data_IF_231650331815
#
_entry.id   IF_231650331815
#
_cell.length_a   1.000
_cell.length_b   1.000
_cell.length_c   1.000
_cell.angle_alpha   90.00
_cell.angle_beta   90.00
_cell.angle_gamma   90.00
#
_symmetry.space_group_name_H-M   'P 1'
#
loop_
_entity.id
_entity.type
_entity.pdbx_description
1 polymer ?
#
# COMPACT_ATOMS: atom_id res chain seq x y z
N UNK A 1 24.90 -26.52 10.03
CA UNK A 1 23.56 -25.91 9.72
C UNK A 1 24.09 -24.57 8.88
N UNK A 2 23.76 -24.16 7.73
CA UNK A 2 24.12 -23.38 7.04
C UNK A 2 22.82 -22.18 6.92
N UNK A 3 22.81 -21.42 7.10
CA UNK A 3 21.88 -20.47 6.85
C UNK A 3 22.14 -19.63 5.84
N UNK A 4 21.29 -19.85 4.82
CA UNK A 4 21.41 -19.05 3.34
C UNK A 4 20.68 -17.94 3.58
N UNK A 5 20.99 -16.80 3.64
CA UNK A 5 20.48 -15.17 3.17
C UNK A 5 20.35 -15.09 1.96
N UNK A 6 18.96 -15.38 1.84
CA UNK A 6 19.19 -14.26 0.06
C UNK A 6 18.93 -13.12 0.07
N UNK A 7 20.09 -12.11 -0.67
CA UNK A 7 20.25 -10.85 -0.41
C UNK A 7 19.26 -10.54 -1.90
N UNK A 8 17.95 -10.48 -1.43
CA UNK A 8 17.02 -9.79 -2.38
C UNK A 8 17.03 -8.43 -2.53
N UNK A 9 18.12 -8.07 -3.48
CA UNK A 9 18.05 -6.60 -3.88
C UNK A 9 16.47 -5.99 -4.05
N UNK A 10 15.69 -5.35 -3.13
CA UNK A 10 14.39 -4.88 -3.14
C UNK A 10 14.34 -4.49 -4.67
N UNK A 11 13.15 -4.88 -5.65
CA UNK A 11 13.42 -4.08 -6.57
C UNK A 11 12.70 -3.05 -6.27
N UNK A 12 13.04 -1.68 -7.20
CA UNK A 12 12.65 -0.29 -6.75
C UNK A 12 11.05 -0.50 -7.27
N UNK A 13 10.76 -0.27 -6.07
CA UNK A 13 9.39 -0.46 -5.96
C UNK A 13 8.54 0.48 -6.78
N UNK A 14 7.79 0.21 -7.51
CA UNK A 14 6.96 0.83 -8.84
C UNK A 14 5.71 0.42 -8.88
N UNK A 15 4.35 1.19 -8.80
CA UNK A 15 3.42 1.08 -9.18
C UNK A 15 3.41 0.74 -10.59
N UNK A 16 2.29 0.02 -11.59
CA UNK A 16 2.29 -0.19 -12.81
C UNK A 16 2.06 1.25 -13.17
N UNK A 17 2.40 1.49 -14.49
CA UNK A 17 1.48 2.88 -14.99
C UNK A 17 0.10 2.92 -15.18
N UNK A 18 -0.15 1.88 -15.09
CA UNK A 18 -2.00 1.87 -15.57
C UNK A 18 -1.88 1.26 -14.09
N UNK A 19 -3.57 1.33 -13.70
CA UNK A 19 -4.65 0.31 -12.74
C UNK A 19 -5.10 -0.85 -13.94
N UNK A 20 -5.70 -1.81 -13.24
CA UNK A 20 -6.48 -2.62 -14.13
C UNK A 20 -7.35 -2.48 -14.44
N UNK A 21 -7.96 -1.58 -14.41
CA UNK A 21 -8.48 -0.93 -16.25
C UNK A 21 -7.94 -0.70 -16.97
N UNK A 22 -6.90 -0.32 -16.94
CA UNK A 22 -5.89 0.33 -18.26
C UNK A 22 -5.84 1.96 -17.43
N UNK A 23 -6.66 2.56 -16.91
CA UNK A 23 -6.08 3.91 -16.63
C UNK A 23 -4.95 4.49 -16.17
N UNK A 24 -4.31 5.32 -16.36
CA UNK A 24 -2.95 6.15 -16.34
C UNK A 24 -3.58 6.81 -15.14
N UNK A 25 -2.16 6.54 -13.92
CA UNK A 25 -1.85 7.16 -12.78
C UNK A 25 -1.54 8.77 -12.99
N UNK A 26 -1.39 8.80 -13.55
CA UNK A 26 -0.56 10.48 -13.56
C UNK A 26 -1.83 11.78 -14.86
N UNK A 27 -3.31 11.26 -15.30
CA UNK A 27 -3.57 11.74 -16.50
C UNK A 27 -5.40 10.76 -16.40
N UNK A 28 -4.70 10.01 -15.71
CA UNK A 28 -6.45 9.55 -15.67
C UNK A 28 -7.30 9.21 -17.16
N UNK A 29 -6.33 9.16 -18.05
CA UNK A 29 -7.02 8.55 -18.89
C UNK A 29 -6.66 6.77 -19.86
N UNK A 30 -7.53 6.11 -20.22
CA UNK A 30 -7.22 5.08 -20.34
C UNK A 30 -6.34 4.64 -21.72
N UNK A 31 -5.68 3.83 -21.83
CA UNK A 31 -4.65 3.61 -22.51
C UNK A 31 -3.59 4.60 -23.39
N UNK A 32 -3.26 5.28 -21.72
CA UNK A 32 -2.50 6.59 -22.48
C UNK A 32 -1.29 6.29 -23.04
N UNK A 33 -1.14 7.05 -23.92
CA UNK A 33 0.39 7.06 -24.39
C UNK A 33 1.23 8.12 -24.63
N UNK A 34 0.85 9.07 -23.72
CA UNK A 34 1.49 10.57 -23.98
C UNK A 34 3.20 10.34 -23.29
N UNK A 35 3.80 11.03 -24.12
CA UNK A 35 5.63 10.83 -23.60
C UNK A 35 5.66 11.56 -22.09
N UNK A 36 5.00 12.76 -21.79
CA UNK A 36 5.28 13.34 -20.69
C UNK A 36 4.86 12.22 -19.25
N UNK A 37 3.73 11.57 -19.70
CA UNK A 37 3.56 10.12 -18.60
C UNK A 37 3.96 8.86 -18.48
N UNK A 38 4.61 8.48 -19.66
CA UNK A 38 6.20 7.55 -19.75
C UNK A 38 7.07 8.40 -18.84
N UNK A 39 7.69 9.23 -19.56
CA UNK A 39 8.49 9.68 -18.82
C UNK A 39 8.68 10.28 -17.25
N UNK A 40 7.41 10.61 -16.86
CA UNK A 40 7.22 10.74 -15.27
C UNK A 40 7.16 9.45 -14.81
N UNK A 41 6.32 8.32 -14.86
CA UNK A 41 6.79 6.87 -14.48
C UNK A 41 8.09 6.82 -14.35
N UNK A 42 8.88 6.73 -15.74
CA UNK A 42 10.08 6.04 -15.47
C UNK A 42 11.05 6.90 -14.37
N UNK A 43 10.82 8.22 -14.22
CA UNK A 43 11.54 8.74 -13.14
C UNK A 43 10.95 8.94 -11.98
N UNK A 44 9.83 8.54 -11.72
CA UNK A 44 9.14 8.38 -10.52
C UNK A 44 10.10 7.64 -9.35
N UNK A 45 10.08 8.23 -7.94
CA UNK A 45 10.64 6.73 -6.86
C UNK A 45 9.56 6.56 -6.20
N UNK A 46 9.44 5.42 -5.47
CA UNK A 46 8.32 5.24 -4.76
C UNK A 46 8.83 4.59 -3.44
N UNK A 47 7.84 4.93 -2.57
CA UNK A 47 8.64 4.13 -1.18
C UNK A 47 7.08 3.38 -0.55
N UNK A 48 7.09 2.32 0.02
CA UNK A 48 6.02 1.67 1.22
C UNK A 48 5.30 2.94 1.93
N UNK A 49 4.48 3.26 1.73
CA UNK A 49 3.29 4.11 2.81
C UNK A 49 3.46 3.76 4.06
N UNK A 50 4.06 4.97 5.09
CA UNK A 50 4.03 4.72 6.59
C UNK A 50 2.81 4.75 6.83
N UNK A 51 1.35 5.58 6.35
CA UNK A 51 0.43 5.45 7.05
C UNK A 51 -0.43 4.27 6.72
N UNK A 52 -0.18 3.28 5.84
CA UNK A 52 -0.64 2.10 5.66
C UNK A 52 0.13 0.84 6.16
N UNK A 53 1.33 0.72 5.96
CA UNK A 53 2.22 -0.23 5.80
C UNK A 53 2.70 -0.95 4.88
N UNK A 54 2.05 0.00 3.43
CA UNK A 54 2.10 -1.17 2.00
C UNK A 54 0.75 -1.71 2.10
N UNK A 55 -0.52 -1.84 2.82
CA UNK A 55 -1.30 -2.67 2.47
C UNK A 55 -2.47 -1.97 2.01
N UNK A 56 -2.19 -0.78 1.55
CA UNK A 56 -2.95 0.30 0.04
C UNK A 56 -4.61 0.62 1.05
N UNK A 57 -5.29 -0.11 1.81
CA UNK A 57 -6.45 -0.20 2.08
C UNK A 57 -6.78 0.83 3.28
N UNK A 58 -6.37 0.99 4.26
CA UNK A 58 -6.61 1.50 5.37
C UNK A 58 -5.60 2.02 5.88
N UNK A 59 -5.34 3.50 6.51
CA UNK A 59 -4.45 3.68 7.44
C UNK A 59 -4.65 3.00 8.95
N UNK A 60 -3.36 2.90 9.75
CA UNK A 60 -2.84 2.95 10.78
C UNK A 60 -4.22 2.59 11.84
N UNK A 61 -5.40 3.09 12.03
CA UNK A 61 -6.12 3.43 12.39
C UNK A 61 -6.80 2.39 12.11
N UNK A 62 -7.17 1.96 11.17
CA UNK A 62 -8.27 0.68 10.22
C UNK A 62 -9.23 1.62 10.18
N UNK A 63 -9.28 2.76 10.24
CA UNK A 63 -10.60 3.25 9.84
C UNK A 63 -10.64 4.70 9.06
N UNK A 64 -9.22 4.88 8.65
CA UNK A 64 -8.98 6.11 7.33
C UNK A 64 -9.02 5.63 6.43
N UNK A 65 -9.33 6.00 5.19
CA UNK A 65 -9.26 5.73 3.89
C UNK A 65 -7.74 5.73 3.46
N UNK A 66 -6.76 4.98 3.50
CA UNK A 66 -5.41 5.58 3.17
C UNK A 66 -5.43 6.14 1.51
N UNK A 67 -4.51 7.46 1.42
CA UNK A 67 -4.41 8.21 -0.33
C UNK A 67 -3.63 7.82 -0.90
N UNK A 68 -2.61 6.57 -0.27
CA UNK A 68 -1.66 6.14 -1.35
C UNK A 68 -2.30 5.19 -3.06
N UNK A 69 -1.22 5.18 -3.66
CA UNK A 69 -1.29 4.29 -4.45
C UNK A 69 -1.10 2.65 -4.04
N UNK A 70 -2.36 2.06 -3.92
CA UNK A 70 -1.95 0.50 -3.57
C UNK A 70 -1.18 0.12 -2.87
N UNK A 71 -0.76 0.84 -1.01
CA UNK A 71 0.60 1.04 -0.39
C UNK A 71 1.87 1.29 -1.04
N UNK A 72 1.68 2.15 -1.97
CA UNK A 72 2.91 3.09 -2.18
C UNK A 72 2.91 4.63 -2.54
N UNK A 73 3.75 5.58 -1.97
CA UNK A 73 4.02 6.73 -2.30
C UNK A 73 4.60 7.35 -3.12
N UNK A 74 4.65 8.20 -3.48
CA UNK A 74 5.58 8.90 -5.12
C UNK A 74 6.67 9.87 -3.60
N UNK A 75 8.39 9.08 -3.99
CA UNK A 75 9.12 9.03 -3.03
C UNK A 75 9.76 10.54 -3.16
N UNK A 76 9.89 11.16 -2.46
CA UNK A 76 11.12 12.23 -2.53
C UNK A 76 12.48 11.94 -2.07
N UNK A 77 13.61 11.84 -2.27
CA UNK A 77 14.83 11.70 -2.55
C UNK A 77 14.85 11.17 -0.26
N UNK A 78 14.23 12.39 0.33
CA UNK A 78 14.22 12.28 1.64
C UNK A 78 13.02 10.91 2.30
N UNK A 79 12.20 11.13 1.79
CA UNK A 79 11.45 9.63 2.17
C UNK A 79 11.88 8.51 1.67
N UNK A 80 12.24 8.74 0.63
CA UNK A 80 12.95 7.26 -0.08
C UNK A 80 13.84 6.71 1.07
N UNK A 81 14.91 7.78 1.53
CA UNK A 81 16.14 7.93 2.70
C UNK A 81 15.12 7.17 4.16
N UNK A 82 14.04 7.32 4.36
CA UNK A 82 13.42 7.01 5.57
C UNK A 82 12.96 5.69 5.34
N UNK A 83 12.19 5.34 4.30
CA UNK A 83 11.69 3.93 3.85
C UNK A 83 12.65 2.68 3.89
N UNK A 84 14.42 2.97 3.29
CA UNK A 84 15.40 2.18 3.70
C UNK A 84 15.40 1.38 4.88
N UNK A 85 15.67 0.36 4.79
CA UNK A 85 15.61 -0.56 5.84
C UNK A 85 14.59 -0.48 7.06
N UNK A 86 13.49 0.31 6.74
CA UNK A 86 12.45 0.09 7.23
C UNK A 86 11.08 -1.45 7.59
N UNK A 87 11.56 -1.60 8.96
CA UNK A 87 10.99 -3.56 8.79
C UNK A 87 9.11 -2.78 8.89
N UNK A 88 8.70 -3.24 7.72
CA UNK A 88 7.48 -3.71 7.46
C UNK A 88 6.28 -4.73 8.44
N UNK A 89 5.37 -4.64 8.75
CA UNK A 89 4.48 -5.48 9.49
C UNK A 89 4.06 -6.86 8.10
N UNK A 90 4.04 -7.81 8.61
CA UNK A 90 3.26 -8.78 7.93
C UNK A 90 2.06 -9.10 7.55
N UNK A 91 1.31 -8.61 8.78
CA UNK A 91 -0.09 -8.76 8.63
C UNK A 91 -0.58 -6.53 8.99
N UNK A 92 -1.95 -6.62 8.36
CA UNK A 92 -2.29 -5.24 8.90
C UNK A 92 -2.79 -4.98 10.89
N UNK A 93 -2.43 -3.95 11.03
CA UNK A 93 -2.23 -4.05 12.56
C UNK A 93 -3.75 -4.10 13.37
N UNK A 94 -4.60 -3.79 12.31
CA UNK A 94 -6.17 -3.26 13.10
C UNK A 94 -6.80 -4.79 12.75
N UNK A 95 -6.08 -5.72 11.87
CA UNK A 95 -6.48 -7.32 12.30
C UNK A 95 -5.98 -8.13 13.34
N UNK A 96 -5.17 -7.66 14.41
CA UNK A 96 -5.07 -8.31 15.93
C UNK A 96 -5.51 -7.45 17.12
N UNK A 97 -6.57 -6.63 16.92
CA UNK A 97 -7.39 -6.04 17.27
C UNK A 97 -8.31 -7.02 17.22
N UNK A 98 -8.32 -7.65 18.72
CA UNK A 98 -9.60 -8.61 19.10
C UNK A 98 -11.40 -8.01 18.86
N UNK A 99 -11.67 -8.86 17.74
CA UNK A 99 -12.60 -8.36 16.61
C UNK A 99 -14.02 -8.12 17.97
N UNK A 100 -14.66 -7.34 17.76
CA UNK A 100 -15.86 -6.90 18.34
C UNK A 100 -16.45 -8.29 19.24
N UNK A 101 -16.24 -8.52 20.36
CA UNK A 101 -17.32 -9.24 21.01
C UNK A 101 -19.04 -9.47 20.16
N UNK A 102 -19.72 -9.42 19.62
CA UNK A 102 -20.64 -9.50 18.81
C UNK A 102 -21.65 -9.61 20.31
N UNK A 103 -21.37 -9.14 21.50
CA UNK A 103 -22.78 -9.42 22.36
C UNK A 103 -24.19 -10.36 21.15
N UNK A 104 -24.21 -11.44 21.65
CA UNK A 104 -25.31 -11.70 20.76
C UNK A 104 -26.76 -11.03 21.80
N UNK A 105 -27.52 -10.19 20.90
CA UNK A 105 -28.81 -9.56 21.62
C UNK A 105 -29.38 -10.76 21.99
N UNK A 106 -30.02 -10.95 23.42
CA UNK A 106 -30.60 -12.30 23.55
C UNK A 106 -32.10 -11.69 22.31
N UNK A 107 -32.15 -13.11 21.66
CA UNK A 107 -33.55 -13.04 20.98
C UNK A 107 -34.76 -12.62 21.45
N UNK A 108 -34.88 -11.64 21.85
CA UNK A 108 -36.72 -11.45 22.63
C UNK A 108 -37.94 -12.23 22.01
N UNK A 109 -37.85 -13.10 22.64
CA UNK A 109 -39.11 -14.33 22.45
C UNK A 109 -40.41 -13.30 22.31
N UNK A 110 -41.04 -13.05 20.53
CA UNK A 110 -42.37 -13.17 20.36
C UNK A 110 -43.13 -14.00 21.34
N UNK A 111 -44.34 -13.85 21.86
CA UNK A 111 -45.47 -14.45 22.63
C UNK A 111 -46.21 -13.94 21.77
#
# INVERSE_FOLDING_TARGET
>A
MTVQTLQATVPALRPLRFNFAQVCIWCETRWCELPRCIAMHERSLWAVCDQCDGFGSLGDDGMTACMCTHGLIEATPASAAKADGRALPVRPPYLDEPRFVVNARPSVGRS
#
